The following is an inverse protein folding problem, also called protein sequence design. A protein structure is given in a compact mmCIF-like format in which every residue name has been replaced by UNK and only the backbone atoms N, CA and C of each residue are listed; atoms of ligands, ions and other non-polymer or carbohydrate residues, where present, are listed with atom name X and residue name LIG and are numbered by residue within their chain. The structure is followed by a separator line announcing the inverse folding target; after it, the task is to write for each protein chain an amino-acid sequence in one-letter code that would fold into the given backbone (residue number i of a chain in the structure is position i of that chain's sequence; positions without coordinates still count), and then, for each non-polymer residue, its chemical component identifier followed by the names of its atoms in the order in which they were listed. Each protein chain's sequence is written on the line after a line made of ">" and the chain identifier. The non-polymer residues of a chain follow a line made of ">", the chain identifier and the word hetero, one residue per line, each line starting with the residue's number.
data_IF_873166544778
#
_entry.id   IF_873166544778
#
_cell.length_a   1.000
_cell.length_b   1.000
_cell.length_c   1.000
_cell.angle_alpha   90.00
_cell.angle_beta   90.00
_cell.angle_gamma   90.00
#
_symmetry.space_group_name_H-M   'P 1'
#
loop_
_entity.id
_entity.type
_entity.pdbx_description
1 polymer ?
#
# COMPACT_ATOMS: atom_id res chain seq x y z
N UNK A 1 54.12 -41.40 6.30
CA UNK A 1 53.24 -39.95 6.82
C UNK A 1 52.66 -39.42 6.06
N UNK A 2 51.60 -39.70 6.26
CA UNK A 2 49.48 -39.29 6.14
C UNK A 2 49.80 -37.86 6.01
N UNK A 3 49.34 -37.24 4.39
CA UNK A 3 48.70 -36.00 3.99
C UNK A 3 46.89 -36.60 4.47
N UNK A 4 46.06 -35.64 5.27
CA UNK A 4 45.09 -35.71 5.47
C UNK A 4 44.24 -34.70 4.48
N UNK A 5 43.73 -35.29 3.24
CA UNK A 5 42.81 -34.77 2.96
C UNK A 5 41.41 -33.35 3.43
N UNK A 6 41.48 -32.35 3.03
CA UNK A 6 40.55 -31.45 3.60
C UNK A 6 39.47 -31.20 2.75
N UNK A 7 38.99 -31.42 2.08
CA UNK A 7 37.73 -31.10 1.41
C UNK A 7 36.98 -30.01 1.85
N UNK A 8 37.10 -28.54 1.18
CA UNK A 8 35.91 -27.69 1.51
C UNK A 8 34.73 -27.88 0.58
N UNK A 9 33.75 -28.26 1.24
CA UNK A 9 32.44 -27.68 0.76
C UNK A 9 32.19 -26.37 1.47
N UNK A 10 31.96 -25.68 0.26
CA UNK A 10 30.87 -24.06 0.81
C UNK A 10 29.93 -24.30 0.09
N UNK A 11 28.65 -24.79 0.67
CA UNK A 11 27.26 -24.77 0.80
C UNK A 11 26.85 -23.41 0.51
N UNK A 12 27.37 -23.09 -0.22
CA UNK A 12 26.67 -21.62 -0.91
C UNK A 12 25.01 -21.59 -0.39
N UNK A 13 25.02 -21.04 0.52
CA UNK A 13 23.49 -20.29 0.95
C UNK A 13 23.43 -19.08 -0.09
N UNK A 14 22.87 -19.59 -0.89
CA UNK A 14 22.01 -18.50 -1.81
C UNK A 14 21.16 -18.10 -0.89
N UNK A 15 21.20 -16.77 0.02
CA UNK A 15 20.09 -16.21 0.75
C UNK A 15 19.27 -15.34 -0.55
N UNK A 16 18.37 -16.20 -1.04
CA UNK A 16 17.09 -15.59 -1.60
C UNK A 16 16.47 -14.11 -0.94
N UNK A 17 17.72 -13.17 -0.75
CA UNK A 17 16.80 -11.76 -0.60
C UNK A 17 15.63 -11.46 -1.43
N UNK A 18 14.22 -12.10 -1.44
CA UNK A 18 13.05 -11.89 -1.51
C UNK A 18 13.07 -10.33 -0.85
N UNK A 19 13.30 -9.51 -2.49
CA UNK A 19 13.22 -8.01 -1.64
C UNK A 19 11.78 -7.70 -1.29
N UNK A 20 11.17 -7.87 -0.08
CA UNK A 20 10.48 -7.36 0.90
C UNK A 20 9.85 -6.05 0.54
N UNK A 21 9.10 -5.92 -0.41
CA UNK A 21 8.60 -4.38 -0.44
C UNK A 21 8.40 -3.67 0.50
N UNK A 22 9.22 -2.69 0.80
CA UNK A 22 9.26 -1.80 2.13
C UNK A 22 7.61 -1.40 2.23
N UNK A 23 7.31 -1.80 3.31
CA UNK A 23 5.88 -1.02 4.01
C UNK A 23 6.24 0.27 3.96
N UNK A 24 4.72 1.31 3.53
CA UNK A 24 4.64 2.47 4.07
C UNK A 24 4.37 2.42 5.58
N UNK A 25 5.35 3.67 6.05
CA UNK A 25 5.00 3.44 8.07
C UNK A 25 4.17 4.48 7.95
N UNK A 26 3.49 5.65 6.96
CA UNK A 26 2.61 6.51 6.87
C UNK A 26 2.32 7.17 5.99
N UNK A 27 0.76 7.23 5.40
CA UNK A 27 0.47 8.06 4.36
C UNK A 27 -0.70 8.95 4.67
N UNK A 28 -1.00 9.41 3.60
CA UNK A 28 -2.02 10.58 3.51
C UNK A 28 -3.44 10.12 3.65
N UNK A 29 -4.15 10.44 4.86
CA UNK A 29 -5.39 9.73 5.39
C UNK A 29 -6.59 10.81 5.54
N UNK A 30 -7.69 10.72 4.83
CA UNK A 30 -9.07 10.96 4.48
C UNK A 30 -9.79 10.41 4.30
N UNK A 31 -11.18 10.29 5.01
CA UNK A 31 -12.35 9.44 4.24
C UNK A 31 -13.84 10.48 3.85
N UNK A 32 -14.15 9.73 2.91
CA UNK A 32 -15.42 10.44 2.23
C UNK A 32 -16.28 10.41 3.45
N UNK A 33 -16.59 9.11 4.26
CA UNK A 33 -17.47 9.71 5.58
C UNK A 33 -17.05 10.39 6.26
N UNK A 34 -16.02 10.95 6.28
CA UNK A 34 -16.00 12.44 7.70
C UNK A 34 -16.36 13.72 6.94
N UNK A 35 -16.81 13.68 5.78
CA UNK A 35 -17.37 14.58 5.07
C UNK A 35 -16.16 15.51 4.10
N UNK A 36 -14.57 14.71 3.95
CA UNK A 36 -13.71 14.99 3.78
C UNK A 36 -13.47 14.80 2.58
N UNK A 37 -13.54 15.74 1.41
CA UNK A 37 -13.53 15.29 0.58
C UNK A 37 -12.11 15.63 -0.26
N UNK A 38 -10.79 14.57 -0.08
CA UNK A 38 -9.76 15.09 -0.39
C UNK A 38 -9.22 15.33 -1.52
N UNK A 39 -9.90 16.29 -2.52
CA UNK A 39 -9.64 16.70 -3.76
C UNK A 39 -8.76 18.24 -3.57
N UNK A 40 -7.91 18.41 -2.59
CA UNK A 40 -6.74 18.92 -2.79
C UNK A 40 -5.70 18.69 -4.03
N UNK A 41 -5.42 19.87 -4.24
CA UNK A 41 -3.87 19.69 -5.45
C UNK A 41 -2.98 19.33 -4.11
N UNK A 42 -2.52 20.41 -2.75
CA UNK A 42 -2.09 20.20 -1.63
C UNK A 42 -2.37 19.30 -0.42
N UNK A 43 -1.79 18.19 -0.18
CA UNK A 43 -2.04 17.76 0.61
C UNK A 43 -1.58 18.26 2.28
N UNK A 44 -0.44 19.19 2.27
CA UNK A 44 0.38 19.81 3.02
C UNK A 44 -0.21 19.67 4.52
N UNK A 45 -1.56 20.09 4.22
CA UNK A 45 -1.93 20.50 5.69
C UNK A 45 -3.29 19.25 5.73
N UNK A 46 -3.43 18.12 5.52
CA UNK A 46 -4.20 16.86 5.32
C UNK A 46 -3.32 15.93 6.48
N UNK A 47 -4.31 14.95 6.86
CA UNK A 47 -3.92 14.11 7.68
C UNK A 47 -3.40 13.18 7.80
N UNK A 48 -2.46 12.75 8.61
CA UNK A 48 -1.69 11.26 8.40
C UNK A 48 -1.98 10.69 9.40
N UNK A 49 -1.88 9.07 8.72
CA UNK A 49 -2.07 8.31 9.55
C UNK A 49 -1.06 6.69 9.56
N UNK A 50 -0.62 6.95 10.23
CA UNK A 50 0.45 5.63 10.61
C UNK A 50 0.14 4.48 10.31
N UNK A 51 0.40 3.59 8.88
CA UNK A 51 0.16 2.29 8.98
C UNK A 51 0.10 1.44 9.95
N UNK A 52 1.82 1.39 10.41
CA UNK A 52 2.04 0.05 11.60
C UNK A 52 0.58 -0.38 12.49
N UNK A 53 -0.38 1.19 12.43
CA UNK A 53 -1.38 0.90 13.50
C UNK A 53 -2.48 0.08 13.15
N UNK A 54 -2.51 -0.18 12.39
CA UNK A 54 -3.55 -0.72 11.45
C UNK A 54 -3.68 -1.81 12.12
N UNK A 55 -4.83 -2.52 12.42
CA UNK A 55 -5.23 -3.64 13.13
C UNK A 55 -4.99 -4.90 12.66
N UNK A 56 -4.18 -5.83 13.03
CA UNK A 56 -3.56 -7.14 12.10
C UNK A 56 -4.96 -7.44 11.93
N UNK A 57 -5.07 -8.11 10.40
CA UNK A 57 -6.40 -8.76 10.13
C UNK A 57 -6.32 -10.33 9.78
N UNK A 58 -6.71 -10.91 10.33
CA UNK A 58 -6.19 -12.81 10.14
C UNK A 58 -6.52 -13.35 8.61
N UNK A 59 -7.16 -12.30 7.62
CA UNK A 59 -7.26 -12.35 6.46
C UNK A 59 -6.83 -12.10 4.93
N UNK A 60 -5.65 -11.37 5.63
CA UNK A 60 -5.02 -10.51 4.68
C UNK A 60 -3.32 -12.18 4.78
N UNK A 61 -2.84 -11.79 3.39
CA UNK A 61 -1.39 -12.26 3.07
C UNK A 61 -0.44 -11.56 3.06
N UNK A 62 -1.28 -10.45 2.51
CA UNK A 62 -0.35 -9.25 2.06
C UNK A 62 0.34 -8.13 2.58
N UNK A 63 1.09 -7.22 2.42
CA UNK A 63 1.88 -6.39 3.22
C UNK A 63 0.65 -5.29 3.09
N UNK A 64 1.12 -3.80 3.73
CA UNK A 64 0.54 -2.31 3.79
C UNK A 64 1.04 -2.11 2.99
N UNK A 65 -0.03 -1.13 2.34
CA UNK A 65 0.44 0.00 1.06
C UNK A 65 -0.69 1.12 1.56
N UNK A 66 -0.34 2.51 1.26
CA UNK A 66 -1.30 3.28 0.96
C UNK A 66 -2.15 3.19 -0.02
N UNK A 67 -3.59 3.89 0.03
CA UNK A 67 -4.20 3.62 -1.26
C UNK A 67 -4.51 4.95 -1.46
N UNK A 68 -4.98 5.18 -2.73
CA UNK A 68 -6.33 6.60 -3.36
C UNK A 68 -7.31 5.94 -3.99
N UNK A 69 -8.80 5.94 -3.38
CA UNK A 69 -9.88 5.78 -4.18
C UNK A 69 -10.40 6.89 -4.45
N UNK A 70 -10.83 6.69 -5.75
CA UNK A 70 -11.71 8.19 -6.40
C UNK A 70 -12.47 7.77 -7.21
N UNK A 71 -13.39 8.75 -7.37
CA UNK A 71 -14.64 9.00 -8.43
C UNK A 71 -14.93 9.86 -8.84
N UNK A 72 -15.97 10.37 -10.15
CA UNK A 72 -16.10 11.21 -10.70
C UNK A 72 -17.69 11.23 -10.91
N UNK A 73 -18.58 12.31 -9.81
CA UNK A 73 -19.76 11.83 -9.94
C UNK A 73 -20.19 13.50 -10.55
N UNK A 74 -21.04 13.41 -11.58
CA UNK A 74 -21.58 14.89 -11.67
C UNK A 74 -21.15 16.22 -11.86
N UNK A 75 -19.58 15.96 -12.65
CA UNK A 75 -18.51 16.93 -12.63
C UNK A 75 -17.43 17.24 -11.33
N UNK A 76 -17.89 16.57 -10.09
CA UNK A 76 -17.26 16.08 -8.58
C UNK A 76 -16.62 15.11 -8.58
N UNK A 77 -15.04 15.65 -8.09
CA UNK A 77 -14.94 14.08 -7.77
C UNK A 77 -14.86 13.87 -6.10
N UNK A 78 -14.79 12.51 -6.17
CA UNK A 78 -14.73 11.94 -4.59
C UNK A 78 -13.38 11.42 -4.65
N UNK A 79 -12.77 11.60 -3.46
CA UNK A 79 -11.39 10.93 -3.08
C UNK A 79 -10.95 10.61 -1.63
N UNK A 80 -10.60 9.54 -1.79
CA UNK A 80 -10.78 8.61 -0.30
C UNK A 80 -9.21 8.24 -0.29
N UNK A 81 -8.63 8.37 1.12
CA UNK A 81 -7.04 7.99 1.04
C UNK A 81 -6.69 7.43 2.23
N UNK A 82 -5.82 6.50 2.69
CA UNK A 82 -5.58 5.88 3.90
C UNK A 82 -3.96 4.71 3.53
N UNK A 83 -4.19 4.56 4.82
CA UNK A 83 -3.50 3.06 5.01
C UNK A 83 -4.43 1.78 4.64
N UNK A 84 -4.16 0.44 3.90
CA UNK A 84 -5.04 -0.97 4.01
C UNK A 84 -3.79 -1.90 3.39
N UNK A 85 -3.95 -2.98 4.03
CA UNK A 85 -3.69 -3.87 3.30
C UNK A 85 -4.08 -4.06 2.08
N UNK A 86 -3.60 -4.64 0.90
CA UNK A 86 -3.79 -4.66 -0.39
C UNK A 86 -4.93 -5.96 -0.64
N UNK A 87 -4.66 -7.12 -0.10
CA UNK A 87 -5.53 -8.48 -0.26
C UNK A 87 -6.27 -8.22 0.99
N UNK A 88 -7.49 -8.39 1.08
CA UNK A 88 -8.61 -9.59 2.02
C UNK A 88 -9.20 -10.52 1.78
N UNK A 89 -9.41 -11.39 2.38
CA UNK A 89 -9.68 -12.81 2.12
C UNK A 89 -9.89 -13.18 0.86
N UNK A 90 -8.39 -13.40 0.58
CA UNK A 90 -7.87 -13.86 -0.85
C UNK A 90 -7.97 -13.12 -2.30
N UNK A 91 -8.94 -11.50 -1.65
CA UNK A 91 -9.14 -10.41 -3.00
C UNK A 91 -8.29 -9.19 -2.71
N UNK A 92 -7.63 -9.05 -4.10
CA UNK A 92 -7.17 -7.48 -4.25
C UNK A 92 -8.82 -6.28 -3.75
N UNK A 93 -8.15 -5.55 -2.84
CA UNK A 93 -8.90 -4.81 -2.28
C UNK A 93 -9.24 -3.58 -3.37
N UNK A 94 -8.67 -3.37 -4.00
CA UNK A 94 -8.92 -2.53 -4.82
C UNK A 94 -10.02 -2.84 -6.74
N UNK A 95 -9.74 -4.27 -6.17
CA UNK A 95 -10.67 -4.41 -7.07
C UNK A 95 -12.31 -4.96 -7.02
N UNK A 96 -12.59 -4.46 -5.01
CA UNK A 96 -13.84 -4.57 -4.90
C UNK A 96 -14.37 -2.99 -5.04
N UNK A 97 -13.84 -2.07 -5.15
CA UNK A 97 -13.85 -0.65 -5.22
C UNK A 97 -14.14 -0.58 -6.69
N UNK A 98 -13.21 -1.11 -7.48
CA UNK A 98 -13.34 -0.88 -9.09
C UNK A 98 -14.88 -0.97 -9.70
N UNK A 99 -15.21 -2.17 -8.85
CA UNK A 99 -16.78 -2.85 -9.37
C UNK A 99 -17.65 -2.09 -9.06
N UNK A 100 -17.66 -1.35 -7.96
CA UNK A 100 -18.24 0.10 -7.35
C UNK A 100 -18.62 1.40 -8.57
N UNK A 101 -17.40 1.10 -9.47
CA UNK A 101 -17.45 2.31 -10.24
C UNK A 101 -16.26 3.02 -9.63
N UNK A 102 -15.66 2.75 -8.66
CA UNK A 102 -14.23 3.99 -8.41
C UNK A 102 -12.85 3.99 -8.81
N UNK A 103 -12.16 4.19 -8.65
CA UNK A 103 -10.35 4.01 -9.44
C UNK A 103 -10.07 3.67 -7.81
N UNK A 104 -9.01 2.82 -7.80
CA UNK A 104 -8.57 2.56 -6.53
C UNK A 104 -6.81 1.90 -7.06
N UNK A 105 -6.00 2.91 -6.52
CA UNK A 105 -4.07 2.58 -6.62
C UNK A 105 -4.19 2.38 -5.57
N UNK A 106 -2.69 1.69 -5.60
CA UNK A 106 -1.41 1.53 -4.50
C UNK A 106 -0.35 1.48 -4.74
N UNK A 107 0.26 2.39 -3.57
CA UNK A 107 1.78 2.52 -3.50
C UNK A 107 2.51 2.61 -1.92
N UNK A 108 4.21 1.96 -2.55
CA UNK A 108 4.78 1.51 -0.75
C UNK A 108 5.20 2.76 0.07
N UNK A 109 5.42 3.42 -0.64
CA UNK A 109 6.47 4.78 -0.22
C UNK A 109 5.73 5.82 0.98
N UNK A 110 6.21 6.12 1.88
CA UNK A 110 5.66 6.92 2.63
C UNK A 110 4.92 8.15 1.70
N UNK A 111 3.78 8.39 2.26
CA UNK A 111 3.22 9.84 1.82
C UNK A 111 3.09 9.60 0.10
N UNK A 112 3.63 8.91 -0.52
CA UNK A 112 3.17 8.55 -2.29
C UNK A 112 1.76 8.49 -2.60
N UNK A 113 0.50 8.42 -1.59
CA UNK A 113 -0.51 8.99 -1.95
C UNK A 113 -1.02 10.37 -1.82
N UNK A 114 0.48 11.49 -2.40
CA UNK A 114 0.31 12.82 -2.80
C UNK A 114 -0.30 13.09 -4.05
N UNK A 115 -0.40 12.36 -5.02
CA UNK A 115 -0.58 12.79 -6.61
C UNK A 115 -2.05 13.46 -6.35
N UNK A 116 -2.19 14.39 -7.19
CA UNK A 116 -3.60 14.79 -7.58
C UNK A 116 -4.21 13.53 -8.44
N UNK A 117 -5.37 13.36 -8.44
CA UNK A 117 -5.74 12.79 -9.66
C UNK A 117 -5.81 13.17 -10.81
N UNK A 118 -5.22 13.03 -11.76
CA UNK A 118 -5.23 13.91 -12.96
C UNK A 118 -7.01 13.16 -13.67
N UNK A 119 -8.03 13.92 -13.80
CA UNK A 119 -8.74 13.48 -14.18
C UNK A 119 -8.88 13.89 -15.43
N UNK A 120 -8.37 13.53 -16.65
CA UNK A 120 -8.17 13.17 -17.86
C UNK A 120 -9.69 13.94 -18.75
#
# INVERSE_FOLDING_TARGET
>A
MSKIVLLLFTIGAMAVFSAAKQEPTVCYSCTIYDGDLCNDLDLSNRTKVRCPDMPPDNKTTSGVACYTIYRTLYGTTLTERGCTYTEVDGEDVCSHVDNKGYTCDFCYEDLCNDKPIYLN
#
